data_IF_622734869278
#
_entry.id   IF_622734869278
#
_cell.length_a   1.000
_cell.length_b   1.000
_cell.length_c   1.000
_cell.angle_alpha   90.00
_cell.angle_beta   90.00
_cell.angle_gamma   90.00
#
_symmetry.space_group_name_H-M   'P 1'
#
loop_
_entity.id
_entity.type
_entity.pdbx_description
1 polymer ?
#
# COMPACT_ATOMS: atom_id res chain seq x y z
N UNK A 1 18.02 -8.77 0.29
CA UNK A 1 18.62 -8.25 -0.22
C UNK A 1 19.11 -7.10 0.76
N UNK A 2 19.77 -6.31 -0.32
CA UNK A 2 19.94 -4.80 0.39
C UNK A 2 19.19 -3.50 -0.43
N UNK A 3 19.62 -2.74 0.21
CA UNK A 3 19.07 -1.43 -1.00
C UNK A 3 20.47 -0.62 -1.86
N UNK A 4 20.40 -1.06 -2.79
CA UNK A 4 21.13 -0.21 -3.86
C UNK A 4 21.54 0.69 -3.54
N UNK A 5 23.40 1.21 -3.52
CA UNK A 5 23.95 2.59 -2.92
C UNK A 5 23.27 3.95 -3.79
N UNK A 6 22.92 3.58 -4.99
CA UNK A 6 22.17 5.26 -5.61
C UNK A 6 20.72 5.27 -4.90
N UNK A 7 20.10 4.36 -4.37
CA UNK A 7 18.86 4.33 -3.63
C UNK A 7 19.08 4.94 -2.08
N UNK A 8 19.81 3.54 -1.51
CA UNK A 8 20.23 4.31 -0.04
C UNK A 8 20.97 5.84 0.16
N UNK A 9 21.83 6.31 -0.93
CA UNK A 9 22.44 7.74 -0.87
C UNK A 9 21.42 8.59 -1.08
N UNK A 10 20.17 8.30 -1.77
CA UNK A 10 19.06 9.39 -2.14
C UNK A 10 17.96 9.39 -0.87
N UNK A 11 17.94 7.96 -0.60
CA UNK A 11 17.30 7.63 0.88
C UNK A 11 17.73 8.92 2.34
N UNK A 12 18.76 8.87 2.20
CA UNK A 12 19.53 9.13 2.95
C UNK A 12 19.74 10.79 3.42
N UNK A 13 19.83 11.72 1.88
CA UNK A 13 19.76 12.55 1.77
C UNK A 13 18.58 12.91 1.78
N UNK A 14 17.02 12.29 1.55
CA UNK A 14 16.01 12.76 1.99
C UNK A 14 15.86 12.33 3.32
N UNK A 15 16.37 11.75 4.19
CA UNK A 15 16.13 12.23 5.63
C UNK A 15 17.18 12.95 6.62
N UNK A 16 17.90 13.48 5.74
CA UNK A 16 18.64 14.49 6.35
C UNK A 16 18.41 16.17 6.33
N UNK A 17 17.41 16.06 5.12
CA UNK A 17 16.09 17.80 4.41
C UNK A 17 15.13 16.96 5.68
N UNK A 18 14.51 16.36 6.09
CA UNK A 18 13.82 16.05 6.94
C UNK A 18 13.93 16.34 8.39
N UNK A 19 15.48 16.03 8.58
CA UNK A 19 15.64 16.35 10.00
C UNK A 19 15.70 17.80 10.26
N UNK A 20 16.65 18.68 9.07
CA UNK A 20 16.56 20.03 9.32
C UNK A 20 15.06 20.41 9.25
N UNK A 21 14.28 19.91 8.32
CA UNK A 21 12.77 20.81 8.80
C UNK A 21 12.09 20.35 10.04
N UNK A 22 12.27 19.54 10.83
CA UNK A 22 11.58 18.96 12.22
C UNK A 22 13.00 19.32 13.43
N UNK A 23 13.99 19.93 13.15
CA UNK A 23 14.91 20.18 14.22
C UNK A 23 14.21 21.14 15.08
N UNK A 24 13.40 22.15 14.95
CA UNK A 24 13.01 22.60 15.62
C UNK A 24 11.45 22.06 16.89
N UNK A 25 11.12 20.85 16.20
CA UNK A 25 10.15 20.28 17.17
C UNK A 25 10.74 19.43 18.01
N UNK A 26 10.24 19.54 19.51
CA UNK A 26 10.43 18.20 20.33
C UNK A 26 10.57 17.47 20.01
N UNK A 27 11.37 16.59 20.20
CA UNK A 27 11.59 14.61 20.23
C UNK A 27 10.40 14.01 20.38
N UNK A 28 9.66 14.01 21.80
CA UNK A 28 8.76 13.64 22.03
C UNK A 28 7.42 14.00 20.93
N UNK A 29 7.42 14.72 20.27
CA UNK A 29 6.16 14.72 19.32
C UNK A 29 6.91 14.49 18.09
N UNK A 30 7.92 14.20 17.96
CA UNK A 30 7.99 13.54 16.72
C UNK A 30 8.47 11.75 16.94
N UNK A 31 7.27 11.06 15.77
CA UNK A 31 7.81 9.43 16.02
C UNK A 31 8.28 9.32 14.12
N UNK A 32 9.24 8.11 14.40
CA UNK A 32 9.55 7.99 12.94
C UNK A 32 9.62 6.41 12.82
N UNK A 33 8.67 5.73 11.68
CA UNK A 33 8.69 4.25 11.46
C UNK A 33 8.79 3.74 10.14
N UNK A 34 9.79 3.09 10.20
CA UNK A 34 10.08 2.43 9.12
C UNK A 34 9.28 0.64 8.78
N UNK A 35 8.43 0.64 7.96
CA UNK A 35 7.97 0.06 7.52
C UNK A 35 8.45 -1.81 6.49
N UNK A 36 7.70 -2.04 5.71
CA UNK A 36 8.17 -3.09 4.74
C UNK A 36 9.16 -3.26 4.39
N UNK A 37 10.07 -2.26 3.29
CA UNK A 37 10.95 -1.73 2.64
C UNK A 37 12.00 -2.39 3.90
N UNK A 38 12.55 -1.59 4.98
CA UNK A 38 13.70 -2.17 6.13
C UNK A 38 13.33 -3.40 6.71
N UNK A 39 11.99 -3.84 7.05
CA UNK A 39 11.97 -5.64 7.44
C UNK A 39 11.98 -6.26 6.28
N UNK A 40 12.42 -5.91 5.06
CA UNK A 40 12.79 -7.02 4.09
C UNK A 40 14.30 -6.84 3.96
N UNK A 41 15.28 -6.03 4.67
CA UNK A 41 16.73 -5.77 4.57
C UNK A 41 17.16 -7.21 5.19
N UNK A 42 17.90 -7.88 4.32
CA UNK A 42 18.68 -8.66 5.38
C UNK A 42 20.03 -8.21 6.64
N UNK A 43 20.18 -6.88 6.61
CA UNK A 43 21.20 -5.96 7.39
C UNK A 43 20.19 -5.37 7.75
N UNK A 44 19.42 -4.51 8.54
CA UNK A 44 18.86 -3.53 8.61
C UNK A 44 19.61 -2.58 9.07
N UNK A 45 20.32 -2.92 10.61
CA UNK A 45 21.21 -2.05 11.08
C UNK A 45 22.22 -0.91 9.82
N UNK A 46 22.60 -1.59 8.39
CA UNK A 46 23.42 -1.46 7.82
C UNK A 46 22.65 0.24 6.92
N UNK A 47 21.63 0.15 7.18
CA UNK A 47 20.86 1.20 7.09
C UNK A 47 19.85 2.00 8.07
N UNK A 48 19.25 1.57 8.97
CA UNK A 48 18.84 2.00 10.29
C UNK A 48 19.87 3.05 10.91
N UNK A 49 21.39 2.29 11.03
CA UNK A 49 22.59 3.10 11.55
C UNK A 49 22.34 4.57 11.23
N UNK A 50 23.42 4.66 10.24
CA UNK A 50 23.20 5.72 8.76
C UNK A 50 22.05 6.56 8.85
N UNK A 51 20.51 6.49 8.43
CA UNK A 51 19.40 6.97 8.38
C UNK A 51 19.28 7.62 9.81
N UNK A 52 19.28 6.84 10.99
CA UNK A 52 18.90 7.85 12.04
C UNK A 52 19.84 8.97 12.37
N UNK A 53 21.28 8.57 11.99
CA UNK A 53 21.96 9.68 12.22
C UNK A 53 22.10 10.66 11.47
N UNK A 54 20.88 10.52 10.03
CA UNK A 54 20.90 11.65 8.84
C UNK A 54 19.89 12.57 9.12
N UNK A 55 18.44 11.92 10.20
CA UNK A 55 17.26 12.23 10.78
C UNK A 55 17.38 12.95 11.92
N UNK A 56 18.34 12.70 12.84
CA UNK A 56 18.57 12.98 14.07
C UNK A 56 17.40 12.59 15.19
N UNK A 57 16.53 11.52 14.81
CA UNK A 57 15.95 10.59 15.41
C UNK A 57 15.79 8.99 15.30
N UNK A 58 15.82 8.49 16.30
CA UNK A 58 15.30 6.93 16.56
C UNK A 58 14.47 6.75 15.34
N UNK A 59 14.36 5.40 14.54
CA UNK A 59 13.51 4.71 13.60
C UNK A 59 12.71 3.63 14.04
N UNK A 60 11.71 3.53 14.50
CA UNK A 60 10.89 2.47 15.08
C UNK A 60 10.79 1.39 13.75
N UNK A 61 11.21 0.49 13.35
CA UNK A 61 10.61 -0.77 12.79
C UNK A 61 9.57 -1.38 13.05
N UNK A 62 8.14 -0.80 12.34
CA UNK A 62 7.17 -1.89 12.88
C UNK A 62 6.53 -3.02 12.11
N UNK A 63 6.10 -3.96 12.77
CA UNK A 63 5.30 -5.09 12.08
C UNK A 63 4.31 -4.90 11.21
N UNK A 64 3.66 -5.24 10.24
CA UNK A 64 2.52 -5.20 9.17
C UNK A 64 1.74 -4.91 10.08
N UNK A 65 1.15 -5.88 11.05
CA UNK A 65 -0.21 -5.55 12.06
C UNK A 65 -0.29 -4.01 12.89
N UNK A 66 1.25 -4.01 13.11
CA UNK A 66 1.06 -2.47 13.79
C UNK A 66 1.30 -1.42 12.72
N UNK A 67 1.83 -1.35 11.28
CA UNK A 67 1.11 -0.84 10.51
C UNK A 67 -0.31 -0.67 9.61
N UNK A 68 -1.12 -1.79 9.73
CA UNK A 68 -2.18 -1.51 9.42
C UNK A 68 -2.94 -1.06 10.75
N UNK A 69 -2.57 -1.11 12.03
CA UNK A 69 -3.58 -0.20 12.37
C UNK A 69 -3.44 1.36 12.70
N UNK A 70 -2.00 1.57 12.12
CA UNK A 70 -1.64 3.07 12.12
C UNK A 70 -2.60 3.58 10.96
N UNK A 71 -2.78 2.74 9.81
CA UNK A 71 -3.32 3.09 8.65
C UNK A 71 -4.91 3.05 8.83
N UNK A 72 -5.26 2.09 9.72
CA UNK A 72 -6.68 2.12 10.01
C UNK A 72 -6.70 3.62 10.74
N UNK A 73 -6.11 3.60 11.79
CA UNK A 73 -6.81 4.87 12.88
C UNK A 73 -6.41 6.56 11.74
N UNK A 74 -5.40 6.71 10.77
CA UNK A 74 -5.38 7.64 9.90
C UNK A 74 -6.73 8.06 8.95
N UNK A 75 -7.15 6.75 8.39
CA UNK A 75 -8.63 6.73 7.85
C UNK A 75 -9.64 7.33 8.72
N UNK A 76 -9.69 6.75 9.78
CA UNK A 76 -10.51 7.10 10.93
C UNK A 76 -10.66 8.58 11.26
N UNK A 77 -9.61 8.96 11.17
CA UNK A 77 -9.60 10.60 11.94
C UNK A 77 -9.99 11.42 10.47
N UNK A 78 -9.37 11.31 9.37
CA UNK A 78 -9.57 12.06 8.44
C UNK A 78 -11.17 11.94 8.00
N UNK A 79 -11.42 10.74 8.09
CA UNK A 79 -13.02 10.43 8.09
C UNK A 79 -13.94 9.71 9.07
N UNK A 80 -14.13 10.78 10.00
CA UNK A 80 -14.73 9.77 10.86
C UNK A 80 -15.94 8.85 11.00
N UNK A 81 -15.32 7.66 11.15
CA UNK A 81 -16.80 6.76 10.81
C UNK A 81 -18.10 7.21 11.53
N UNK A 82 -19.37 6.61 10.81
CA UNK A 82 -20.64 7.18 11.91
C UNK A 82 -20.76 5.91 13.02
N UNK A 83 -21.55 6.37 14.08
CA UNK A 83 -21.72 5.96 15.59
C UNK A 83 -21.97 4.20 15.28
N UNK A 84 -21.25 3.24 15.63
CA UNK A 84 -21.74 1.75 15.21
C UNK A 84 -21.00 0.87 14.17
N UNK A 85 -21.07 2.20 13.21
CA UNK A 85 -20.68 1.37 11.68
C UNK A 85 -19.25 0.81 11.85
N UNK A 86 -19.32 -0.37 10.98
CA UNK A 86 -18.04 -1.33 10.78
C UNK A 86 -17.03 -1.15 9.46
N UNK A 87 -15.66 -0.37 9.10
CA UNK A 87 -15.58 0.00 7.86
C UNK A 87 -14.71 -1.10 7.74
N UNK A 88 -14.43 -1.31 6.84
CA UNK A 88 -13.12 -1.80 5.73
C UNK A 88 -12.24 -1.33 5.41
N UNK A 89 -11.01 -0.97 5.87
CA UNK A 89 -10.24 -0.07 5.02
C UNK A 89 -8.97 -1.48 4.48
N UNK A 90 -8.53 -1.17 3.32
CA UNK A 90 -7.43 -1.72 2.60
C UNK A 90 -6.50 -0.65 1.88
N UNK A 91 -5.24 -1.15 2.38
CA UNK A 91 -4.19 -0.22 2.32
C UNK A 91 -3.29 -1.04 1.05
N UNK A 92 -3.17 -0.42 -0.57
CA UNK A 92 -2.25 -1.26 -1.52
C UNK A 92 -0.84 -0.77 -1.62
N UNK A 93 -0.07 -0.55 -0.91
CA UNK A 93 1.34 -0.29 -0.71
C UNK A 93 1.87 -0.75 -2.03
N UNK A 94 3.07 -0.03 -1.69
CA UNK A 94 4.24 -1.48 -3.27
C UNK A 94 4.96 -2.46 -2.68
N UNK A 95 5.08 -2.81 -1.52
CA UNK A 95 5.43 -3.99 -1.04
C UNK A 95 4.16 -4.92 -0.22
N UNK A 96 3.42 -4.09 0.28
CA UNK A 96 2.42 -5.10 1.30
C UNK A 96 0.91 -4.32 0.74
N UNK A 97 0.06 -5.10 1.41
CA UNK A 97 -1.29 -5.02 1.65
C UNK A 97 -1.73 -4.94 2.90
N UNK A 98 -2.66 -3.82 3.59
CA UNK A 98 -3.00 -3.62 4.59
C UNK A 98 -4.26 -4.12 4.41
N UNK A 99 -5.45 -5.18 5.42
CA UNK A 99 -6.61 -5.14 5.36
C UNK A 99 -6.85 -5.09 6.80
N UNK A 100 -7.61 -4.43 6.99
CA UNK A 100 -8.28 -4.00 8.62
C UNK A 100 -9.88 -3.69 8.36
N UNK A 101 -10.97 -4.29 9.64
CA UNK A 101 -12.21 -4.32 9.89
C UNK A 101 -11.77 -3.83 11.12
N UNK A 102 -12.58 -2.57 11.37
CA UNK A 102 -12.96 -2.01 12.62
C UNK A 102 -14.18 -0.73 12.86
N UNK A 103 -14.41 -0.32 14.03
CA UNK A 103 -15.61 0.30 14.91
C UNK A 103 -14.77 1.62 15.11
N UNK A 104 -15.66 2.59 14.54
CA UNK A 104 -14.87 3.97 15.20
C UNK A 104 -13.45 4.03 15.39
N UNK A 105 -12.84 4.05 16.05
CA UNK A 105 -11.70 4.14 16.42
C UNK A 105 -10.57 3.25 16.52
N UNK A 106 -11.48 1.52 17.16
CA UNK A 106 -10.80 0.24 17.07
C UNK A 106 -11.06 -0.07 16.52
N UNK A 107 -9.54 -0.96 15.63
CA UNK A 107 -9.26 -2.00 14.86
C UNK A 107 -9.80 -3.31 15.69
N UNK A 108 -10.72 -3.99 15.37
CA UNK A 108 -11.00 -5.08 15.48
C UNK A 108 -10.19 -6.39 15.06
N UNK A 109 -9.67 -6.31 13.74
CA UNK A 109 -9.43 -7.15 12.98
C UNK A 109 -8.26 -6.36 11.92
N UNK A 110 -6.92 -7.22 11.85
CA UNK A 110 -5.89 -6.53 10.93
C UNK A 110 -5.11 -7.22 10.60
N UNK A 111 -4.58 -7.52 9.00
CA UNK A 111 -4.00 -8.20 8.41
C UNK A 111 -3.01 -7.03 7.27
N UNK A 112 -1.62 -7.67 7.29
CA UNK A 112 -0.78 -7.63 6.44
C UNK A 112 0.22 -8.66 5.56
N UNK A 113 -0.54 -8.35 4.42
CA UNK A 113 0.25 -9.49 3.56
C UNK A 113 0.88 -8.41 2.50
N UNK A 114 2.20 -10.03 1.91
CA UNK A 114 3.20 -8.95 1.63
C UNK A 114 2.98 -9.21 -0.22
N UNK A 115 1.86 -8.66 -0.58
CA UNK A 115 1.75 -8.47 -1.60
C UNK A 115 1.50 -7.04 -1.43
N UNK A 116 2.01 -6.31 -3.17
CA UNK A 116 1.83 -4.79 -3.29
C UNK A 116 1.73 -4.56 -4.42
N UNK A 117 1.71 -3.68 -5.15
CA UNK A 117 1.87 -3.23 -6.80
C UNK A 117 3.13 -3.53 -7.40
N UNK A 118 4.21 -2.81 -6.50
CA UNK A 118 5.34 -2.71 -6.92
C UNK A 118 5.98 -4.51 -7.22
N UNK A 119 5.77 -5.12 -6.02
CA UNK A 119 6.34 -6.54 -5.75
C UNK A 119 5.71 -7.68 -6.47
N UNK A 120 4.39 -7.55 -6.80
CA UNK A 120 3.49 -8.13 -8.40
C UNK A 120 3.82 -8.20 -8.72
N UNK A 121 4.26 -6.46 -9.52
CA UNK A 121 4.45 -6.64 -11.11
C UNK A 121 5.82 -6.82 -11.31
N UNK A 122 6.35 -7.13 -10.59
CA UNK A 122 8.07 -7.65 -10.48
C UNK A 122 7.90 -9.17 -10.46
N UNK A 123 6.82 -9.90 -9.70
CA UNK A 123 7.39 -11.50 -9.52
C UNK A 123 5.78 -11.85 -10.57
N UNK A 124 4.60 -11.41 -11.00
CA UNK A 124 4.02 -11.89 -11.79
C UNK A 124 4.42 -11.03 -13.35
N UNK A 125 4.68 -9.99 -13.52
CA UNK A 125 4.57 -9.32 -15.17
C UNK A 125 6.19 -9.10 -15.26
N UNK A 126 7.45 -9.76 -15.04
CA UNK A 126 8.96 -9.55 -14.98
C UNK A 126 8.90 -9.42 -16.77
N UNK A 127 9.68 -8.33 -16.80
CA UNK A 127 9.32 -7.97 -18.63
C UNK A 127 8.61 -7.00 -19.13
N UNK A 128 7.52 -6.97 -18.23
CA UNK A 128 6.74 -6.19 -18.55
C UNK A 128 5.46 -6.68 -19.66
N UNK A 129 5.67 -8.05 -19.92
CA UNK A 129 4.65 -8.87 -20.45
C UNK A 129 3.58 -9.22 -19.66
N UNK A 130 2.24 -8.82 -20.36
CA UNK A 130 0.74 -8.77 -19.81
C UNK A 130 0.01 -9.68 -20.80
N UNK A 131 -0.11 -10.86 -19.94
CA UNK A 131 -1.04 -12.20 -20.40
C UNK A 131 -1.76 -12.43 -19.21
N UNK A 132 -2.91 -13.01 -20.34
CA UNK A 132 -3.87 -13.90 -19.14
C UNK A 132 -3.43 -14.89 -18.34
N UNK A 133 -2.70 -15.69 -18.75
CA UNK A 133 -1.96 -16.72 -17.92
C UNK A 133 -0.90 -16.44 -16.56
N UNK A 134 -0.35 -14.88 -17.25
CA UNK A 134 0.20 -14.41 -15.92
C UNK A 134 -0.77 -13.53 -15.05
N UNK A 135 -2.08 -13.17 -15.33
CA UNK A 135 -3.10 -12.55 -14.35
C UNK A 135 -3.73 -13.83 -13.63
N UNK A 136 -3.18 -14.54 -14.11
CA UNK A 136 -4.58 -15.57 -13.46
C UNK A 136 -3.54 -16.52 -12.16
N UNK A 137 -2.27 -16.49 -12.58
CA UNK A 137 -1.43 -17.21 -11.86
C UNK A 137 -1.05 -15.70 -10.24
N UNK A 138 -1.11 -14.57 -10.94
CA UNK A 138 -1.01 -13.63 -9.78
C UNK A 138 -2.39 -13.74 -8.92
N UNK A 139 -3.47 -13.93 -9.54
CA UNK A 139 -4.65 -13.56 -9.20
C UNK A 139 -5.11 -14.86 -8.32
N UNK A 140 -4.67 -15.86 -8.39
CA UNK A 140 -4.73 -17.66 -7.61
C UNK A 140 -3.64 -17.34 -6.45
N UNK A 141 -2.48 -16.41 -6.56
CA UNK A 141 -1.55 -16.94 -5.57
C UNK A 141 -1.82 -15.57 -4.27
N UNK A 142 -2.31 -14.58 -4.89
CA UNK A 142 -2.95 -13.67 -4.27
C UNK A 142 -4.23 -13.90 -3.23
N UNK A 143 -4.93 -14.44 -4.37
CA UNK A 143 -5.91 -15.31 -3.57
C UNK A 143 -6.21 -16.36 -2.72
N UNK A 144 -4.95 -17.06 -2.44
CA UNK A 144 -4.50 -18.15 -1.73
C UNK A 144 -4.12 -17.57 -0.33
N UNK A 145 -3.33 -16.69 -0.35
CA UNK A 145 -3.05 -15.64 1.18
C UNK A 145 -4.32 -15.04 1.54
N UNK A 146 -4.84 -14.29 0.91
CA UNK A 146 -6.33 -13.31 1.11
C UNK A 146 -7.30 -14.51 2.01
N UNK A 147 -7.47 -15.89 1.41
CA UNK A 147 -8.29 -17.14 1.80
C UNK A 147 -7.88 -17.20 3.50
N UNK A 148 -7.01 -16.95 4.11
CA UNK A 148 -6.34 -16.88 5.21
C UNK A 148 -7.40 -16.51 6.49
N UNK A 149 -7.63 -15.02 5.76
CA UNK A 149 -8.41 -14.59 6.94
C UNK A 149 -10.00 -14.11 6.18
N UNK A 150 -10.30 -14.35 5.10
CA UNK A 150 -11.54 -13.79 4.23
C UNK A 150 -12.43 -14.32 5.33
N UNK A 151 -12.45 -15.94 5.77
CA UNK A 151 -13.59 -16.25 6.52
C UNK A 151 -13.97 -15.34 7.74
N UNK A 152 -12.87 -14.86 8.55
CA UNK A 152 -13.26 -13.70 9.63
C UNK A 152 -13.46 -12.38 9.15
N UNK A 153 -13.51 -12.21 8.26
CA UNK A 153 -13.96 -11.34 7.56
C UNK A 153 -15.50 -10.96 6.84
N UNK A 154 -15.54 -11.69 6.65
CA UNK A 154 -16.95 -11.98 5.92
C UNK A 154 -17.96 -12.16 7.04
N UNK A 155 -17.08 -12.88 8.35
CA UNK A 155 -18.09 -13.38 9.46
C UNK A 155 -18.33 -11.73 10.54
N UNK A 156 -17.01 -10.88 10.60
CA UNK A 156 -17.50 -9.84 11.22
C UNK A 156 -18.30 -8.91 10.12
N UNK A 157 -17.71 -9.16 8.69
CA UNK A 157 -18.50 -7.64 7.69
C UNK A 157 -18.58 -6.62 8.15
N UNK A 158 -18.85 -5.71 6.90
CA UNK A 158 -19.16 -3.99 7.22
C UNK A 158 -20.02 -3.50 6.66
N UNK A 159 -19.95 -2.30 6.47
CA UNK A 159 -20.97 -1.38 6.11
C UNK A 159 -20.37 -0.80 4.84
N UNK A 160 -19.04 -0.13 4.98
CA UNK A 160 -18.24 0.68 4.14
C UNK A 160 -17.05 -0.43 3.94
N UNK A 161 -16.50 0.22 2.80
CA UNK A 161 -15.20 -0.08 2.95
C UNK A 161 -14.74 1.19 1.76
N UNK A 162 -13.57 1.27 2.53
CA UNK A 162 -12.50 2.29 1.70
C UNK A 162 -10.87 1.55 1.62
N UNK A 163 -10.38 2.04 0.11
CA UNK A 163 -9.43 1.93 -0.08
C UNK A 163 -8.31 3.01 -0.17
N UNK A 164 -7.41 2.88 0.69
CA UNK A 164 -6.59 4.00 0.85
C UNK A 164 -4.78 3.96 -0.30
N UNK A 165 -4.22 5.03 0.29
CA UNK A 165 -2.60 5.24 -1.10
C UNK A 165 -2.98 5.26 -2.44
N UNK A 166 -1.51 5.41 -2.50
CA UNK A 166 -1.81 5.53 -4.60
C UNK A 166 -2.45 4.66 -5.43
N UNK A 167 -2.38 3.11 -5.02
CA UNK A 167 -2.96 2.22 -5.80
C UNK A 167 -4.18 2.68 -6.23
N UNK A 168 -5.20 2.69 -4.68
CA UNK A 168 -6.85 3.14 -4.77
C UNK A 168 -6.74 4.19 -5.45
N UNK A 169 -6.22 5.36 -5.52
CA UNK A 169 -6.24 6.42 -5.27
C UNK A 169 -5.88 6.36 -7.01
N UNK A 170 -5.36 5.86 -8.13
CA UNK A 170 -4.47 5.34 -9.21
C UNK A 170 -6.07 4.97 -10.06
N UNK A 171 -6.68 3.85 -9.29
CA UNK A 171 -7.59 3.26 -9.80
C UNK A 171 -8.81 4.17 -9.47
N UNK A 172 -9.08 4.73 -8.77
CA UNK A 172 -10.28 6.17 -8.63
C UNK A 172 -10.63 6.87 -9.86
N UNK A 173 -9.09 7.29 -9.90
CA UNK A 173 -9.07 8.37 -11.20
C UNK A 173 -9.20 7.82 -12.53
N UNK A 174 -8.47 6.61 -12.76
CA UNK A 174 -8.62 6.12 -14.17
C UNK A 174 -10.57 5.66 -14.00
N UNK A 175 -10.98 5.01 -12.96
CA UNK A 175 -12.47 4.99 -12.76
C UNK A 175 -13.62 6.51 -13.46
N UNK A 176 -13.35 7.79 -12.81
CA UNK A 176 -13.75 8.33 -13.26
C UNK A 176 -13.50 8.87 -14.61
N UNK A 177 -11.79 8.68 -15.15
CA UNK A 177 -11.91 9.28 -16.50
C UNK A 177 -12.36 8.34 -17.80
N UNK A 178 -12.39 7.11 -17.45
CA UNK A 178 -13.09 6.20 -18.09
C UNK A 178 -14.66 6.20 -18.34
N UNK A 179 -15.06 7.47 -17.39
CA UNK A 179 -16.62 7.20 -17.01
C UNK A 179 -17.74 6.37 -16.12
N UNK A 180 -17.13 5.40 -15.54
CA UNK A 180 -16.87 4.03 -15.58
C UNK A 180 -17.79 4.43 -13.86
N UNK A 181 -17.77 5.30 -13.18
CA UNK A 181 -18.50 5.86 -11.60
C UNK A 181 -17.98 7.11 -11.44
N UNK A 182 -18.45 7.72 -10.66
CA UNK A 182 -18.21 8.83 -10.21
C UNK A 182 -17.44 9.36 -9.01
N UNK A 183 -16.16 8.05 -8.75
CA UNK A 183 -15.52 8.05 -7.78
C UNK A 183 -15.27 6.43 -7.06
N UNK A 184 -16.10 6.34 -6.68
CA UNK A 184 -16.22 4.94 -6.22
C UNK A 184 -15.04 3.66 -7.00
N UNK A 185 -14.88 2.64 -6.79
CA UNK A 185 -14.09 1.67 -7.15
C UNK A 185 -15.50 0.63 -7.21
N UNK A 186 -15.69 -0.30 -7.71
CA UNK A 186 -16.46 -1.17 -8.33
C UNK A 186 -16.17 -2.22 -9.20
N UNK A 187 -16.28 -3.65 -8.81
CA UNK A 187 -15.84 -4.97 -9.55
C UNK A 187 -16.16 -4.76 -10.75
N UNK A 188 -17.21 -4.56 -11.38
CA UNK A 188 -17.50 -4.07 -12.51
C UNK A 188 -16.47 -2.96 -13.38
N UNK A 189 -16.16 -1.87 -12.73
CA UNK A 189 -14.96 -1.00 -12.81
C UNK A 189 -13.89 -1.86 -13.24
N UNK A 190 -13.26 -2.64 -12.14
CA UNK A 190 -12.42 -3.07 -11.83
C UNK A 190 -12.00 -4.39 -13.11
N UNK A 191 -13.21 -4.85 -13.47
CA UNK A 191 -13.24 -5.85 -14.45
C UNK A 191 -12.62 -5.75 -15.88
N UNK A 192 -13.64 -4.16 -16.15
CA UNK A 192 -13.15 -3.24 -17.59
C UNK A 192 -11.55 -2.67 -17.33
N UNK A 193 -11.43 -2.34 -16.53
CA UNK A 193 -9.70 -1.53 -16.39
C UNK A 193 -9.00 -2.87 -16.66
N UNK A 194 -9.19 -4.00 -16.11
CA UNK A 194 -8.54 -5.33 -16.25
C UNK A 194 -8.30 -5.53 -17.79
N UNK A 195 -9.52 -6.14 -18.72
CA UNK A 195 -9.63 -6.07 -19.87
C UNK A 195 -8.79 -5.45 -20.35
N UNK A 196 -8.53 -3.90 -20.26
CA UNK A 196 -7.87 -3.02 -20.94
C UNK A 196 -6.71 -2.95 -20.90
N UNK A 197 -6.32 -3.87 -20.00
CA UNK A 197 -4.59 -3.84 -19.40
C UNK A 197 -4.50 -5.14 -19.86
N UNK A 198 -4.86 -6.09 -20.35
CA UNK A 198 -4.80 -7.26 -21.08
C UNK A 198 -4.79 -7.45 -22.15
N UNK A 199 -5.41 -6.29 -22.99
CA UNK A 199 -5.21 -5.73 -24.46
C UNK A 199 -4.10 -5.05 -24.93
N UNK A 200 -3.85 -4.56 -23.79
CA UNK A 200 -2.38 -3.63 -23.97
C UNK A 200 -0.95 -4.81 -24.34
N UNK A 201 -1.22 -6.01 -23.91
CA UNK A 201 -0.10 -6.86 -24.11
C UNK A 201 1.29 -6.85 -23.01
N UNK A 202 1.61 -5.58 -22.74
CA UNK A 202 2.74 -5.12 -22.22
C UNK A 202 2.49 -3.81 -21.26
N UNK A 203 3.24 -3.81 -20.16
CA UNK A 203 3.13 -2.90 -19.11
C UNK A 203 3.46 -1.20 -20.08
N UNK A 204 4.97 -1.47 -21.02
CA UNK A 204 4.53 -0.21 -22.08
C UNK A 204 3.62 0.05 -22.99
N UNK A 205 2.77 -0.34 -23.44
CA UNK A 205 1.96 -0.13 -24.28
C UNK A 205 0.58 -0.06 -23.70
N UNK A 206 0.43 0.04 -21.93
CA UNK A 206 -0.74 0.41 -21.12
C UNK A 206 -0.91 1.96 -21.93
N UNK A 207 -2.30 2.28 -22.29
CA UNK A 207 -2.99 3.74 -22.73
C UNK A 207 -4.03 3.23 -21.69
N UNK A 208 -3.79 3.98 -20.53
CA UNK A 208 -5.50 4.66 -19.72
C UNK A 208 -5.15 5.51 -19.30
N UNK A 209 -6.70 6.42 -19.33
CA UNK A 209 -6.33 8.04 -18.85
C UNK A 209 -6.33 8.55 -17.52
N UNK A 210 -5.68 9.15 -17.44
CA UNK A 210 -4.93 9.22 -15.72
C UNK A 210 -4.14 8.82 -15.13
N UNK A 211 -3.62 7.70 -15.72
CA UNK A 211 -2.75 6.84 -15.79
C UNK A 211 -1.51 7.70 -15.77
N UNK A 212 -0.39 7.95 -14.47
CA UNK A 212 0.71 9.00 -14.90
C UNK A 212 1.77 7.55 -15.07
N UNK A 213 2.93 8.26 -16.03
CA UNK A 213 3.98 7.66 -16.27
C UNK A 213 4.83 6.81 -15.23
N UNK A 214 4.67 7.22 -13.99
CA UNK A 214 5.50 7.03 -12.85
C UNK A 214 4.87 5.26 -12.04
N UNK A 215 3.29 5.03 -12.82
CA UNK A 215 3.18 4.04 -11.95
C UNK A 215 2.27 3.06 -13.19
#
# INVERSE_FOLDING_TARGET
GGLAPAVRERALASLSRFGQRIANIPPRHVRVVATNTVRQLRSPDSFLVPAEAALGHTIDVISGREEARLVYLGVAHEQPPQEGQKRLVIDIGGGSTECIIGRGFEPLERESLQVGCIASTRRFFDGGKLSRKRWNSALTEISAQMQQFAATYRQLGWDEAIGTSGTHKAIGNICVAMKLTKGSITAEAIAQIRDRLLQAESIGSIDLPSLSDDR
#
